data_IF_930209894736
#
_entry.id   IF_930209894736
#
_cell.length_a   1.000
_cell.length_b   1.000
_cell.length_c   1.000
_cell.angle_alpha   90.00
_cell.angle_beta   90.00
_cell.angle_gamma   90.00
#
_symmetry.space_group_name_H-M   'P 1'
#
loop_
_entity.id
_entity.type
_entity.pdbx_description
1 polymer ?
#
# COMPACT_ATOMS: atom_id res chain seq x y z
N UNK A 1 -20.47 -27.40 -11.32
CA UNK A 1 -19.29 -28.33 -11.87
C UNK A 1 -20.32 -29.88 -11.32
N UNK A 2 -20.04 -31.10 -12.37
CA UNK A 2 -19.18 -30.75 -13.66
C UNK A 2 -19.94 -31.43 -14.76
N UNK A 3 -19.62 -30.95 -15.89
CA UNK A 3 -19.95 -31.73 -17.35
C UNK A 3 -18.40 -31.65 -17.77
N UNK A 4 -17.98 -33.12 -18.31
CA UNK A 4 -16.50 -33.49 -18.81
C UNK A 4 -16.50 -33.06 -19.76
N UNK A 5 -14.72 -32.48 -20.27
CA UNK A 5 -14.52 -32.21 -21.73
C UNK A 5 -14.50 -33.75 -22.43
N UNK A 6 -14.54 -33.86 -23.67
CA UNK A 6 -14.04 -34.83 -24.23
C UNK A 6 -12.90 -34.43 -25.42
N UNK A 7 -11.79 -34.57 -25.78
CA UNK A 7 -10.90 -33.52 -26.64
C UNK A 7 -10.53 -35.17 -27.53
N UNK A 8 -11.21 -35.16 -29.08
CA UNK A 8 -10.66 -35.46 -29.94
C UNK A 8 -11.73 -35.02 -31.15
N UNK A 9 -11.27 -33.89 -31.80
CA UNK A 9 -10.83 -33.61 -33.68
C UNK A 9 -9.75 -32.39 -34.05
N UNK A 10 -8.34 -33.03 -34.24
CA UNK A 10 -7.91 -32.45 -35.26
C UNK A 10 -8.33 -32.66 -36.92
N UNK A 11 -8.85 -31.46 -37.12
CA UNK A 11 -8.29 -31.50 -38.71
C UNK A 11 -7.40 -30.10 -39.82
N UNK A 12 -6.87 -30.41 -40.08
CA UNK A 12 -5.91 -29.11 -40.86
C UNK A 12 -6.59 -28.64 -41.63
N UNK A 13 -7.06 -27.25 -42.08
CA UNK A 13 -6.27 -27.21 -43.34
C UNK A 13 -5.98 -25.69 -43.66
N UNK A 14 -4.89 -25.46 -43.91
CA UNK A 14 -4.09 -24.54 -45.65
C UNK A 14 -4.74 -23.20 -45.50
N UNK A 15 -3.68 -22.09 -44.73
CA UNK A 15 -3.44 -21.04 -45.67
C UNK A 15 -3.89 -20.28 -46.67
N UNK A 16 -4.90 -19.05 -46.64
CA UNK A 16 -4.78 -18.26 -47.73
C UNK A 16 -4.47 -16.64 -47.52
N UNK A 17 -3.31 -16.46 -48.13
CA UNK A 17 -2.54 -14.86 -48.35
C UNK A 17 -3.74 -13.65 -47.84
N UNK A 18 -3.77 -12.64 -47.47
CA UNK A 18 -4.18 -11.46 -48.26
C UNK A 18 -3.94 -10.46 -47.44
N UNK A 19 -2.96 -9.27 -48.05
CA UNK A 19 -2.63 -8.01 -47.39
C UNK A 19 -3.78 -6.90 -47.35
N UNK A 20 -3.35 -6.72 -45.95
CA UNK A 20 -4.15 -5.22 -45.65
C UNK A 20 -3.49 -3.96 -46.07
N UNK A 21 -3.42 -3.14 -46.56
CA UNK A 21 -3.34 -2.00 -47.29
C UNK A 21 -3.54 -1.03 -46.09
N UNK A 22 -2.63 0.04 -45.49
CA UNK A 22 -2.09 1.40 -44.54
C UNK A 22 -3.51 2.06 -44.78
N UNK A 23 -3.69 2.10 -43.36
CA UNK A 23 -4.65 3.39 -43.34
C UNK A 23 -3.92 4.18 -42.14
N UNK A 24 -3.91 5.83 -41.61
CA UNK A 24 -3.10 6.90 -41.18
C UNK A 24 -2.96 6.39 -39.94
N UNK A 25 -2.59 6.68 -39.32
CA UNK A 25 -2.06 6.41 -37.64
C UNK A 25 -1.95 8.53 -37.64
N UNK A 26 -2.93 9.00 -36.31
CA UNK A 26 -2.43 9.85 -36.20
C UNK A 26 -1.70 9.89 -34.46
N UNK A 27 -1.08 10.64 -33.79
CA UNK A 27 0.22 10.64 -33.29
C UNK A 27 -0.82 10.25 -31.76
N UNK A 28 -0.50 9.21 -31.25
CA UNK A 28 -0.83 8.92 -29.89
C UNK A 28 0.92 9.30 -29.20
N UNK A 29 0.98 10.63 -28.60
CA UNK A 29 2.37 10.45 -28.16
C UNK A 29 2.08 9.68 -26.41
N UNK A 30 3.26 8.71 -26.70
CA UNK A 30 3.43 7.42 -25.62
C UNK A 30 4.89 8.38 -25.21
N UNK A 31 4.49 9.07 -23.92
CA UNK A 31 5.87 9.18 -23.05
C UNK A 31 5.78 7.78 -22.61
N UNK A 32 7.05 7.04 -22.84
CA UNK A 32 7.69 6.44 -22.22
C UNK A 32 8.32 6.90 -21.24
N UNK A 33 7.71 6.41 -20.35
CA UNK A 33 8.35 6.64 -19.46
C UNK A 33 9.54 5.61 -18.96
N UNK A 34 10.55 5.86 -19.42
CA UNK A 34 12.08 4.72 -19.11
C UNK A 34 12.58 4.94 -18.05
N UNK A 35 12.08 4.11 -17.10
CA UNK A 35 12.30 3.58 -15.61
C UNK A 35 14.34 3.48 -15.77
N UNK A 36 14.85 4.76 -15.81
CA UNK A 36 16.28 4.44 -15.52
C UNK A 36 16.47 4.12 -14.05
N UNK A 37 17.03 2.70 -14.20
CA UNK A 37 17.40 2.30 -12.76
C UNK A 37 19.29 2.42 -12.63
N UNK A 38 19.31 3.97 -12.26
CA UNK A 38 20.86 4.19 -12.54
C UNK A 38 21.07 3.41 -11.03
N UNK A 39 22.31 2.58 -10.96
CA UNK A 39 22.80 1.36 -10.26
C UNK A 39 23.96 2.36 -10.20
N UNK A 40 24.10 3.10 -9.29
CA UNK A 40 25.53 4.05 -8.40
C UNK A 40 25.58 3.01 -7.85
N UNK A 41 27.03 2.43 -8.55
CA UNK A 41 28.13 1.25 -7.95
C UNK A 41 29.40 1.97 -8.01
N UNK A 42 30.14 2.72 -7.75
CA UNK A 42 31.49 3.34 -7.62
C UNK A 42 32.13 3.72 -6.18
N UNK A 43 32.75 4.13 -5.34
CA UNK A 43 34.19 3.05 -5.22
C UNK A 43 34.33 3.12 -3.77
N UNK A 44 35.05 1.95 -4.02
CA UNK A 44 35.80 1.78 -2.46
C UNK A 44 37.27 1.29 -3.16
N UNK A 45 38.40 1.96 -3.37
CA UNK A 45 39.53 1.62 -3.20
C UNK A 45 40.94 2.64 -2.28
N UNK A 46 41.87 2.34 -1.55
CA UNK A 46 42.85 3.07 -1.10
C UNK A 46 43.02 4.44 -0.62
N UNK A 47 43.20 4.53 0.77
CA UNK A 47 44.52 4.44 1.57
C UNK A 47 44.74 4.44 2.38
N UNK A 48 45.74 3.78 2.78
CA UNK A 48 46.28 2.81 3.94
C UNK A 48 47.17 4.22 4.88
N UNK A 49 46.65 4.26 6.20
CA UNK A 49 48.23 4.90 6.94
C UNK A 49 47.44 4.81 8.53
N UNK A 50 47.86 4.82 9.34
CA UNK A 50 47.66 4.43 10.96
C UNK A 50 47.61 6.60 11.37
N UNK A 51 46.08 6.34 12.10
CA UNK A 51 46.04 7.43 13.58
C UNK A 51 44.67 7.48 14.09
N UNK A 52 44.52 6.08 15.02
CA UNK A 52 43.65 5.72 15.79
C UNK A 52 43.28 7.02 16.56
N UNK A 53 42.35 8.32 15.67
CA UNK A 53 41.67 9.33 16.20
C UNK A 53 40.32 9.08 16.47
N UNK A 54 39.66 9.11 17.57
CA UNK A 54 38.17 8.62 17.75
C UNK A 54 37.29 9.58 17.34
N UNK A 55 36.39 9.54 16.19
CA UNK A 55 35.10 10.41 15.33
C UNK A 55 34.66 10.97 16.58
N UNK A 56 34.61 12.18 16.57
CA UNK A 56 34.04 13.24 17.64
C UNK A 56 32.26 13.33 16.80
N UNK A 57 30.98 13.50 17.13
CA UNK A 57 29.76 13.20 16.94
C UNK A 57 29.16 13.30 15.81
N UNK A 58 29.96 14.47 15.36
CA UNK A 58 29.00 14.92 14.48
C UNK A 58 28.86 13.78 13.16
N UNK A 59 29.75 12.74 13.07
CA UNK A 59 29.23 11.90 11.88
C UNK A 59 27.87 10.67 11.99
N UNK A 60 27.85 10.60 13.43
CA UNK A 60 26.51 9.64 13.85
C UNK A 60 25.12 10.52 13.59
N UNK A 61 25.23 11.58 14.01
CA UNK A 61 24.17 12.47 13.21
C UNK A 61 24.08 12.64 12.04
N UNK A 62 24.63 13.16 10.93
CA UNK A 62 24.24 13.36 9.57
C UNK A 62 24.13 11.64 8.91
N UNK A 63 24.23 10.81 9.35
CA UNK A 63 24.19 9.53 8.95
C UNK A 63 22.65 8.78 9.59
N UNK A 64 22.20 9.36 10.67
CA UNK A 64 20.78 8.98 10.78
C UNK A 64 19.58 9.54 10.05
N UNK A 65 20.48 11.24 9.86
CA UNK A 65 19.16 12.32 8.98
C UNK A 65 19.56 11.85 7.46
N UNK A 66 20.55 10.60 7.00
CA UNK A 66 20.36 11.14 5.58
C UNK A 66 19.72 9.50 5.67
N UNK A 67 19.83 8.65 6.74
CA UNK A 67 18.48 6.78 6.54
C UNK A 67 17.12 7.54 6.73
N UNK A 68 17.07 8.37 7.37
CA UNK A 68 15.44 9.17 7.64
C UNK A 68 15.04 9.51 6.17
N UNK A 69 15.71 10.77 6.10
CA UNK A 69 15.21 10.77 4.13
C UNK A 69 15.24 9.57 3.39
N UNK A 70 16.18 8.73 3.21
CA UNK A 70 15.98 7.21 2.61
C UNK A 70 14.88 6.84 3.05
N UNK A 71 14.10 6.72 4.38
CA UNK A 71 13.16 6.32 4.64
C UNK A 71 11.59 6.63 4.30
N UNK A 72 11.83 8.13 4.39
CA UNK A 72 11.07 9.29 3.44
C UNK A 72 10.59 8.91 2.35
N UNK A 73 11.54 8.74 1.64
CA UNK A 73 11.63 8.88 0.27
C UNK A 73 11.23 7.33 -0.25
N UNK A 74 11.77 6.12 0.37
CA UNK A 74 10.89 5.27 -0.09
C UNK A 74 9.54 5.29 0.14
N UNK A 75 9.40 5.72 1.61
CA UNK A 75 7.72 5.81 1.53
C UNK A 75 6.67 6.44 1.03
N UNK A 76 7.18 7.70 0.51
CA UNK A 76 6.72 8.39 -0.44
C UNK A 76 6.55 7.83 -2.18
N UNK A 77 7.66 7.09 -2.71
CA UNK A 77 7.92 6.41 -3.83
C UNK A 77 6.31 5.07 -3.55
N UNK A 78 6.62 4.35 -2.81
CA UNK A 78 5.22 3.70 -2.64
C UNK A 78 4.03 4.06 -2.12
N UNK A 79 3.77 5.30 -1.71
CA UNK A 79 2.60 5.96 -1.65
C UNK A 79 2.11 6.00 -3.15
N UNK A 80 2.81 7.00 -3.89
CA UNK A 80 2.61 7.25 -5.29
C UNK A 80 2.09 6.39 -5.80
N UNK A 81 3.08 5.15 -5.96
CA UNK A 81 3.06 3.82 -6.38
C UNK A 81 1.24 3.05 -6.18
N UNK A 82 0.93 3.30 -4.64
CA UNK A 82 -0.18 2.50 -4.30
C UNK A 82 -1.66 3.82 -5.15
N UNK A 83 -1.34 4.95 -4.83
CA UNK A 83 -2.03 6.01 -5.57
C UNK A 83 -2.53 5.07 -7.12
N UNK A 84 -1.19 5.46 -7.89
CA UNK A 84 -1.26 5.18 -9.73
C UNK A 84 -2.12 3.91 -9.53
N UNK A 85 -1.62 2.86 -8.60
CA UNK A 85 -3.08 1.71 -9.18
C UNK A 85 -3.95 1.60 -8.60
N UNK A 86 -4.49 2.55 -7.59
CA UNK A 86 -5.88 3.02 -7.32
C UNK A 86 -6.51 3.52 -8.18
N UNK A 87 -6.09 4.38 -9.01
CA UNK A 87 -6.30 4.73 -10.11
C UNK A 87 -6.82 4.25 -11.37
N UNK A 88 -5.86 3.37 -11.74
CA UNK A 88 -5.98 2.47 -12.81
C UNK A 88 -7.26 1.34 -12.29
N UNK A 89 -7.58 0.52 -11.10
CA UNK A 89 -8.49 -0.06 -10.15
C UNK A 89 -9.83 1.08 -11.01
N UNK A 90 -9.48 2.24 -10.55
CA UNK A 90 -10.93 2.95 -10.44
C UNK A 90 -11.52 3.18 -12.29
N UNK A 91 -10.46 3.14 -13.19
CA UNK A 91 -10.66 2.96 -14.94
C UNK A 91 -11.11 1.82 -15.08
N UNK A 92 -10.56 0.81 -14.77
CA UNK A 92 -10.77 -0.60 -14.55
C UNK A 92 -12.40 -1.05 -14.93
N UNK A 93 -12.46 -0.67 -13.26
CA UNK A 93 -14.21 -0.70 -12.76
C UNK A 93 -15.43 0.30 -13.83
N UNK A 94 -14.80 1.34 -14.54
CA UNK A 94 -15.26 1.86 -15.08
C UNK A 94 -15.67 1.70 -16.29
N UNK A 95 -14.40 0.93 -17.07
CA UNK A 95 -14.61 0.19 -18.30
C UNK A 95 -15.27 -1.24 -18.30
N UNK A 96 -15.45 -1.76 -17.10
CA UNK A 96 -16.55 -2.91 -17.35
C UNK A 96 -17.59 -2.22 -17.27
N UNK A 97 -18.38 -1.30 -15.84
CA UNK A 97 -19.48 -0.60 -16.63
C UNK A 97 -19.65 -0.48 -17.65
N UNK A 98 -19.05 0.37 -18.71
CA UNK A 98 -19.50 0.46 -19.93
C UNK A 98 -19.42 -0.79 -20.95
N UNK A 99 -18.83 -1.78 -20.27
CA UNK A 99 -19.17 -3.06 -21.29
C UNK A 99 -20.47 -3.50 -20.88
N UNK A 100 -21.08 -3.55 -19.70
CA UNK A 100 -21.74 -3.88 -18.85
C UNK A 100 -23.46 -3.05 -20.28
N UNK A 101 -22.74 -1.59 -19.81
CA UNK A 101 -23.87 -1.20 -20.92
C UNK A 101 -23.84 -1.16 -22.61
N UNK A 102 -22.99 -1.61 -22.68
CA UNK A 102 -22.87 -2.13 -24.29
C UNK A 102 -23.10 -3.18 -24.56
N UNK A 103 -23.52 -4.21 -23.50
CA UNK A 103 -23.70 -5.35 -23.72
C UNK A 103 -25.48 -5.45 -23.65
N UNK A 104 -25.90 -4.88 -22.72
CA UNK A 104 -27.10 -4.33 -22.90
C UNK A 104 -27.81 -3.90 -23.85
N UNK A 105 -27.17 -2.32 -24.23
CA UNK A 105 -27.76 -2.17 -25.47
C UNK A 105 -27.61 -3.05 -26.89
N UNK A 106 -26.43 -4.05 -27.05
CA UNK A 106 -26.66 -4.99 -28.09
C UNK A 106 -27.80 -5.91 -28.12
N UNK A 107 -28.05 -6.66 -27.00
CA UNK A 107 -29.48 -6.64 -26.37
C UNK A 107 -30.79 -6.62 -26.99
N UNK A 108 -30.76 -5.23 -26.98
CA UNK A 108 -31.81 -4.43 -26.99
C UNK A 108 -31.59 -4.35 -28.26
N UNK A 109 -30.64 -4.11 -28.99
CA UNK A 109 -31.17 -3.90 -30.82
C UNK A 109 -31.11 -5.15 -31.03
N UNK A 110 -30.20 -5.94 -30.67
CA UNK A 110 -30.67 -7.53 -31.43
C UNK A 110 -32.27 -8.02 -31.00
N UNK A 111 -32.53 -7.80 -30.14
CA UNK A 111 -34.38 -7.85 -29.63
C UNK A 111 -35.05 -6.75 -30.69
N UNK A 112 -34.60 -5.60 -31.20
CA UNK A 112 -35.76 -4.82 -32.14
C UNK A 112 -35.24 -5.89 -33.76
N UNK A 113 -33.82 -6.17 -34.01
CA UNK A 113 -33.64 -6.88 -34.98
C UNK A 113 -34.84 -8.10 -35.42
N UNK A 114 -34.66 -8.88 -34.22
CA UNK A 114 -35.60 -9.98 -34.13
C UNK A 114 -37.30 -9.55 -34.21
N UNK A 115 -37.60 -8.49 -34.07
CA UNK A 115 -38.91 -7.91 -34.19
C UNK A 115 -39.33 -7.51 -35.69
N UNK A 116 -37.85 -7.34 -36.44
CA UNK A 116 -38.11 -6.67 -37.49
C UNK A 116 -38.31 -8.11 -38.47
N UNK A 117 -37.97 -8.73 -38.35
CA UNK A 117 -37.49 -10.50 -39.38
C UNK A 117 -38.87 -10.62 -39.93
N UNK A 118 -39.79 -10.87 -39.74
CA UNK A 118 -41.40 -11.24 -39.63
C UNK A 118 -42.22 -10.13 -40.70
N UNK A 119 -41.95 -8.45 -40.45
CA UNK A 119 -42.03 -7.53 -41.46
C UNK A 119 -41.27 -7.96 -42.56
N UNK A 120 -40.06 -7.93 -42.60
CA UNK A 120 -39.66 -7.68 -43.58
C UNK A 120 -39.10 -9.25 -44.36
N UNK A 121 -39.63 -10.32 -44.05
CA UNK A 121 -40.31 -11.84 -44.54
C UNK A 121 -41.33 -11.47 -45.58
N UNK A 122 -42.15 -11.09 -44.72
CA UNK A 122 -43.48 -10.80 -45.14
C UNK A 122 -43.16 -9.92 -46.78
N UNK A 123 -42.34 -8.62 -46.45
CA UNK A 123 -42.57 -7.68 -47.75
C UNK A 123 -41.03 -8.52 -48.98
N UNK A 124 -40.45 -9.17 -48.74
CA UNK A 124 -39.54 -10.39 -49.72
C UNK A 124 -40.70 -11.29 -50.24
N UNK A 125 -41.55 -12.02 -49.05
CA UNK A 125 -42.52 -12.76 -49.84
C UNK A 125 -43.58 -12.06 -50.92
N UNK A 126 -43.28 -10.88 -50.37
CA UNK A 126 -44.89 -10.23 -51.32
C UNK A 126 -44.50 -9.83 -52.50
N UNK A 127 -42.84 -8.84 -52.51
CA UNK A 127 -42.06 -8.44 -53.52
C UNK A 127 -42.05 -10.06 -54.99
N UNK A 128 -41.42 -11.09 -53.99
CA UNK A 128 -41.28 -12.14 -54.76
C UNK A 128 -42.37 -12.86 -55.12
N UNK A 129 -43.63 -12.79 -54.42
CA UNK A 129 -45.20 -13.54 -55.38
C UNK A 129 -45.70 -12.52 -56.76
N UNK A 130 -45.48 -11.72 -56.52
CA UNK A 130 -45.90 -10.54 -57.54
C UNK A 130 -45.04 -9.34 -57.81
N UNK A 131 -44.03 -9.91 -58.99
CA UNK A 131 -43.86 -9.01 -59.39
C UNK A 131 -44.20 -7.94 -60.14
N UNK A 132 -45.34 -7.56 -60.29
CA UNK A 132 -45.67 -7.00 -61.09
C UNK A 132 -46.78 -6.04 -60.56
N UNK A 133 -47.20 -6.08 -58.75
CA UNK A 133 -47.89 -5.44 -58.24
C UNK A 133 -47.39 -4.29 -57.63
N UNK A 134 -46.26 -3.76 -58.08
CA UNK A 134 -46.06 -2.32 -58.26
C UNK A 134 -46.64 -1.72 -58.89
N UNK A 135 -45.91 -0.16 -59.31
CA UNK A 135 -45.96 0.47 -60.55
C UNK A 135 -46.64 0.02 -61.57
N UNK A 136 -45.54 -1.07 -61.78
CA UNK A 136 -45.83 -1.38 -63.43
C UNK A 136 -47.49 -2.39 -63.54
N UNK A 137 -47.81 -2.73 -62.31
CA UNK A 137 -49.11 -3.59 -62.70
C UNK A 137 -50.23 -2.13 -62.48
N UNK A 138 -49.66 -0.99 -62.23
CA UNK A 138 -50.86 -0.14 -61.52
C UNK A 138 -50.76 0.54 -63.12
N UNK A 139 -49.38 0.48 -63.80
CA UNK A 139 -49.45 1.56 -65.30
C UNK A 139 -50.33 0.70 -66.29
N UNK A 140 -50.32 -0.70 -66.09
CA UNK A 140 -51.10 -1.65 -67.07
C UNK A 140 -53.06 -1.46 -66.65
N UNK A 141 -53.29 -1.05 -65.87
CA UNK A 141 -54.34 -1.32 -65.30
C UNK A 141 -55.70 -0.24 -65.84
N UNK A 142 -55.39 1.02 -66.44
CA UNK A 142 -55.96 2.02 -67.62
C UNK A 142 -57.45 2.39 -66.97
N UNK A 143 -57.55 2.52 -66.05
CA UNK A 143 -58.73 3.23 -65.24
C UNK A 143 -58.62 4.76 -64.42
N UNK A 144 -58.61 5.39 -65.22
CA UNK A 144 -58.31 6.66 -64.68
C UNK A 144 -58.81 7.26 -63.44
N UNK A 145 -60.22 7.22 -63.00
CA UNK A 145 -60.79 7.66 -62.05
C UNK A 145 -60.60 7.31 -60.38
N UNK A 146 -59.84 6.08 -60.53
CA UNK A 146 -59.59 5.36 -59.39
C UNK A 146 -58.43 4.94 -58.93
N UNK A 147 -57.45 5.79 -59.80
CA UNK A 147 -56.30 5.88 -59.74
C UNK A 147 -55.47 6.91 -58.50
N UNK A 148 -56.31 7.91 -58.31
CA UNK A 148 -55.78 9.10 -57.06
C UNK A 148 -55.70 7.82 -56.08
N UNK A 149 -56.73 7.37 -55.24
CA UNK A 149 -56.58 6.91 -53.61
C UNK A 149 -55.97 5.82 -53.80
N UNK A 150 -55.65 5.19 -55.09
CA UNK A 150 -54.45 3.62 -54.88
C UNK A 150 -53.30 4.19 -55.17
N UNK A 151 -52.73 5.39 -55.89
CA UNK A 151 -51.49 5.90 -56.25
C UNK A 151 -51.27 6.78 -54.63
N UNK A 152 -51.99 7.41 -53.16
CA UNK A 152 -51.81 7.94 -52.26
C UNK A 152 -51.20 6.89 -51.64
N UNK A 153 -52.05 5.31 -52.02
CA UNK A 153 -52.12 3.66 -51.09
C UNK A 153 -50.48 3.40 -50.68
N UNK A 154 -50.19 3.42 -52.30
CA UNK A 154 -49.20 2.57 -52.80
C UNK A 154 -47.95 3.33 -52.71
N UNK A 155 -48.15 4.94 -53.02
CA UNK A 155 -46.95 5.81 -52.31
C UNK A 155 -46.35 5.12 -50.53
N UNK A 156 -47.68 5.94 -50.22
CA UNK A 156 -47.13 5.36 -48.61
C UNK A 156 -46.92 4.20 -48.49
N UNK A 157 -47.52 2.71 -48.74
CA UNK A 157 -46.67 1.81 -48.95
C UNK A 157 -45.19 1.52 -48.92
N UNK A 158 -44.81 2.19 -50.07
CA UNK A 158 -43.46 2.39 -50.66
C UNK A 158 -42.50 2.72 -49.41
N UNK A 159 -43.46 3.86 -49.10
CA UNK A 159 -42.62 4.86 -47.96
C UNK A 159 -42.64 3.99 -46.28
N UNK A 160 -43.66 3.36 -46.36
CA UNK A 160 -43.68 2.38 -45.01
C UNK A 160 -42.63 1.23 -45.40
N UNK A 161 -42.16 0.98 -46.29
CA UNK A 161 -41.18 -0.41 -46.77
C UNK A 161 -39.79 0.51 -46.41
N UNK A 162 -39.69 1.62 -47.24
CA UNK A 162 -38.25 1.79 -47.20
C UNK A 162 -38.17 2.71 -46.41
N UNK A 163 -38.94 3.47 -44.91
CA UNK A 163 -38.83 3.30 -43.57
C UNK A 163 -38.52 2.12 -43.00
N UNK A 164 -39.21 0.71 -43.11
CA UNK A 164 -38.82 -0.29 -42.40
C UNK A 164 -36.91 -0.73 -42.69
N UNK A 165 -36.89 -0.87 -44.00
CA UNK A 165 -35.46 -1.17 -44.82
C UNK A 165 -34.33 -0.49 -43.79
N UNK A 166 -34.68 1.19 -43.69
CA UNK A 166 -34.00 1.90 -42.96
C UNK A 166 -33.83 1.90 -41.65
N UNK A 167 -34.89 1.61 -40.59
CA UNK A 167 -34.54 1.44 -39.51
C UNK A 167 -33.74 -0.13 -39.47
N UNK A 168 -34.02 -1.36 -40.34
CA UNK A 168 -33.16 -2.36 -40.27
C UNK A 168 -31.47 -2.31 -40.43
N UNK A 169 -31.56 -1.28 -41.28
CA UNK A 169 -30.05 -1.08 -41.50
C UNK A 169 -29.22 -0.58 -40.67
N UNK A 170 -29.71 1.08 -39.97
CA UNK A 170 -29.54 1.14 -39.02
C UNK A 170 -29.14 0.35 -37.30
N UNK A 171 -30.42 -0.37 -37.59
CA UNK A 171 -30.02 -1.38 -36.56
C UNK A 171 -29.36 -2.18 -36.44
N UNK A 172 -28.69 -3.05 -37.78
CA UNK A 172 -27.71 -3.95 -38.17
C UNK A 172 -26.28 -3.51 -38.34
N UNK A 173 -26.21 -1.68 -37.95
CA UNK A 173 -25.06 -0.81 -38.15
C UNK A 173 -24.21 -0.37 -36.55
N UNK A 174 -25.91 0.01 -35.71
CA UNK A 174 -25.60 -0.48 -34.43
C UNK A 174 -25.18 -1.68 -33.80
N UNK A 175 -25.62 -2.54 -34.31
CA UNK A 175 -25.00 -4.03 -34.39
C UNK A 175 -24.12 -4.09 -34.35
N UNK A 176 -23.38 -3.75 -35.25
CA UNK A 176 -21.75 -3.77 -36.00
C UNK A 176 -21.18 -3.06 -34.66
N UNK A 177 -21.30 -1.85 -34.80
CA UNK A 177 -20.75 -1.09 -33.95
C UNK A 177 -20.73 -1.73 -32.32
N UNK A 178 -21.68 -1.55 -31.61
CA UNK A 178 -21.21 -2.44 -30.35
C UNK A 178 -21.35 -3.37 -29.86
N UNK A 179 -21.18 -4.18 -30.80
CA UNK A 179 -20.18 -5.91 -31.18
C UNK A 179 -18.86 -4.93 -30.95
N UNK A 180 -18.28 -4.38 -32.03
CA UNK A 180 -16.67 -3.80 -31.97
C UNK A 180 -16.43 -3.40 -30.66
N UNK A 181 -17.10 -2.56 -30.23
CA UNK A 181 -16.94 -1.76 -28.59
C UNK A 181 -16.58 -2.95 -27.52
N UNK A 182 -17.78 -3.70 -27.60
CA UNK A 182 -17.67 -5.13 -26.24
C UNK A 182 -16.24 -5.93 -26.92
N UNK A 183 -15.89 -5.80 -27.82
CA UNK A 183 -14.77 -7.07 -27.96
C UNK A 183 -13.56 -5.99 -27.52
N UNK A 184 -13.84 -4.39 -27.99
CA UNK A 184 -12.43 -3.65 -27.61
C UNK A 184 -12.34 -3.79 -26.00
N UNK A 185 -13.47 -3.30 -25.57
CA UNK A 185 -13.57 -3.36 -23.89
C UNK A 185 -13.08 -4.35 -23.25
N UNK A 186 -13.92 -5.51 -23.43
CA UNK A 186 -13.30 -7.00 -23.34
C UNK A 186 -11.86 -7.03 -23.51
N UNK A 187 -11.45 -6.94 -24.67
CA UNK A 187 -9.43 -7.61 -24.33
C UNK A 187 -8.74 -6.34 -23.98
N UNK A 188 -9.44 -5.38 -23.58
CA UNK A 188 -8.58 -3.72 -22.79
C UNK A 188 -8.55 -3.91 -21.05
N UNK A 189 -10.12 -4.53 -21.21
CA UNK A 189 -10.01 -4.93 -19.33
C UNK A 189 -9.56 -5.48 -19.15
N UNK A 190 -9.18 -6.96 -20.26
CA UNK A 190 -8.19 -8.30 -19.66
C UNK A 190 -6.72 -8.37 -19.95
N UNK A 191 -6.67 -7.53 -20.23
CA UNK A 191 -4.97 -7.47 -20.34
C UNK A 191 -4.81 -6.17 -19.30
N UNK A 192 -5.49 -5.37 -18.70
CA UNK A 192 -5.46 -4.45 -17.90
C UNK A 192 -5.40 -4.81 -16.35
N UNK A 193 -6.17 -5.96 -16.43
CA UNK A 193 -6.26 -6.90 -15.42
C UNK A 193 -5.39 -7.78 -14.95
N UNK A 194 -4.62 -8.00 -15.64
CA UNK A 194 -3.08 -8.76 -16.03
C UNK A 194 -2.21 -7.73 -15.40
N UNK A 195 -1.84 -6.83 -16.18
CA UNK A 195 -1.10 -6.08 -16.00
C UNK A 195 -1.15 -5.42 -14.53
N UNK A 196 -2.47 -5.24 -14.14
CA UNK A 196 -2.67 -4.30 -12.90
C UNK A 196 -1.94 -5.98 -11.29
N UNK A 197 -2.49 -7.01 -12.30
CA UNK A 197 -2.25 -8.34 -11.09
C UNK A 197 -0.30 -8.26 -10.66
N UNK A 198 0.38 -7.68 -11.98
CA UNK A 198 2.01 -8.02 -12.32
C UNK A 198 2.24 -6.61 -11.50
N UNK A 199 1.85 -5.99 -11.43
CA UNK A 199 2.13 -4.35 -10.86
C UNK A 199 1.85 -4.41 -9.42
N UNK A 200 0.91 -5.50 -8.87
CA UNK A 200 0.91 -5.24 -7.17
C UNK A 200 1.59 -5.95 -7.02
N UNK A 201 2.16 -7.45 -7.69
CA UNK A 201 3.36 -8.23 -7.25
C UNK A 201 4.63 -7.71 -6.77
N UNK A 202 4.98 -6.96 -8.04
CA UNK A 202 5.55 -5.93 -7.99
C UNK A 202 5.60 -4.70 -6.80
N UNK A 203 5.05 -4.48 -6.65
CA UNK A 203 4.77 -3.74 -5.16
C UNK A 203 5.00 -3.92 -3.95
N UNK A 204 4.59 -5.21 -4.27
CA UNK A 204 4.80 -5.80 -2.88
C UNK A 204 5.95 -6.51 -2.71
N UNK A 205 6.78 -6.87 -3.76
CA UNK A 205 8.29 -7.22 -3.56
C UNK A 205 9.25 -6.41 -3.27
N UNK A 206 9.28 -4.92 -4.17
CA UNK A 206 9.61 -3.44 -3.81
C UNK A 206 9.62 -3.31 -2.29
N UNK A 207 8.23 -2.83 -1.39
CA UNK A 207 8.08 -3.14 -0.39
C UNK A 207 8.61 -3.75 0.59
N UNK A 208 8.61 -5.03 0.52
CA UNK A 208 9.41 -6.25 1.37
C UNK A 208 11.19 -5.87 1.09
N UNK A 209 11.07 -5.57 -0.01
CA UNK A 209 12.98 -5.32 -0.31
C UNK A 209 13.29 -4.20 0.81
N UNK A 210 12.42 -3.06 0.33
CA UNK A 210 12.95 -1.36 0.98
C UNK A 210 12.74 -1.98 2.42
N UNK A 211 11.49 -2.63 2.80
CA UNK A 211 11.77 -2.62 4.25
C UNK A 211 12.92 -3.03 4.85
N UNK A 212 13.35 -5.00 4.08
CA UNK A 212 14.88 -5.92 4.59
C UNK A 212 15.39 -5.46 4.46
N UNK A 213 15.56 -4.14 2.97
CA UNK A 213 17.08 -3.25 3.52
C UNK A 213 17.29 -2.30 4.37
N UNK A 214 16.01 -1.69 5.06
CA UNK A 214 16.07 -0.77 6.32
C UNK A 214 16.59 -1.29 7.43
N UNK A 215 15.67 -2.56 7.42
CA UNK A 215 15.52 -3.32 8.72
C UNK A 215 17.59 -3.95 8.64
N UNK A 216 17.75 -4.30 7.37
CA UNK A 216 19.18 -5.03 7.23
C UNK A 216 20.70 -3.94 7.96
N UNK A 217 20.15 -2.53 7.53
CA UNK A 217 20.70 -1.44 7.12
C UNK A 217 20.78 -0.92 9.34
N UNK A 218 19.84 -0.95 9.96
CA UNK A 218 19.36 -0.80 11.29
C UNK A 218 20.13 -1.88 12.11
N UNK A 219 19.90 -3.13 11.23
CA UNK A 219 20.74 -4.33 12.31
C UNK A 219 21.97 -4.39 12.27
N UNK A 220 23.03 -3.95 10.82
CA UNK A 220 24.31 -3.60 11.07
C UNK A 220 24.69 -2.84 11.57
N UNK A 221 24.15 -1.31 12.09
CA UNK A 221 24.15 -0.81 13.34
C UNK A 221 24.24 -0.81 14.75
N UNK A 222 23.70 -2.09 15.14
CA UNK A 222 22.99 -2.42 16.49
C UNK A 222 21.94 -2.05 16.65
N UNK A 223 20.81 -1.32 16.06
CA UNK A 223 19.69 -1.02 16.12
C UNK A 223 18.58 -2.03 16.04
N UNK A 224 18.52 -2.62 16.88
CA UNK A 224 17.22 -3.24 16.65
C UNK A 224 15.50 -2.49 16.08
N UNK A 225 14.58 -3.56 15.27
CA UNK A 225 13.83 -3.17 14.60
C UNK A 225 12.60 -3.11 16.08
N UNK A 226 12.46 -3.84 16.61
CA UNK A 226 11.97 -4.00 17.87
C UNK A 226 11.87 -2.44 18.98
N UNK A 227 13.00 -2.62 18.91
CA UNK A 227 13.60 -0.83 19.82
C UNK A 227 12.70 0.31 19.16
N UNK A 228 13.63 -0.06 18.10
CA UNK A 228 12.75 1.24 16.92
C UNK A 228 11.06 1.16 16.94
N UNK A 229 10.21 0.28 17.12
CA UNK A 229 8.98 -0.09 16.92
C UNK A 229 8.66 0.48 18.52
N UNK A 230 9.16 0.47 19.57
CA UNK A 230 8.43 0.42 20.83
C UNK A 230 8.71 2.00 21.24
N UNK A 231 9.89 2.53 20.10
CA UNK A 231 9.41 4.13 20.50
C UNK A 231 8.81 4.94 19.36
N UNK A 232 8.51 4.59 18.28
CA UNK A 232 7.55 4.64 17.38
C UNK A 232 6.23 4.79 17.72
N UNK A 233 5.82 3.45 18.58
CA UNK A 233 4.61 3.31 19.19
C UNK A 233 3.93 4.00 20.36
N UNK A 234 4.99 4.52 21.16
CA UNK A 234 4.83 4.95 22.34
C UNK A 234 4.25 6.96 22.18
N UNK A 235 2.81 7.34 22.72
CA UNK A 235 2.77 8.61 22.82
C UNK A 235 3.47 8.81 24.31
N UNK A 236 4.68 9.91 24.47
CA UNK A 236 5.06 10.64 25.63
C UNK A 236 4.48 11.42 26.46
N UNK A 237 2.89 11.39 25.72
CA UNK A 237 1.85 12.53 26.26
C UNK A 237 1.01 11.46 27.08
N UNK A 238 1.16 10.16 27.06
CA UNK A 238 0.36 9.37 27.89
C UNK A 238 0.93 9.30 29.49
N UNK A 239 2.36 9.77 29.67
CA UNK A 239 3.07 9.92 30.80
C UNK A 239 2.20 10.61 31.78
N UNK A 240 0.99 11.77 31.06
CA UNK A 240 0.42 12.39 32.14
C UNK A 240 -0.29 11.72 33.10
N UNK A 241 -0.91 10.99 32.51
CA UNK A 241 -1.48 9.66 32.90
C UNK A 241 -1.21 9.06 34.17
N UNK A 242 -0.12 9.11 34.43
CA UNK A 242 0.41 9.08 35.83
C UNK A 242 0.20 9.92 37.14
N UNK A 243 -0.17 10.86 36.70
CA UNK A 243 -0.71 11.82 37.46
C UNK A 243 -1.65 11.47 38.83
N UNK A 244 -1.13 11.58 39.99
CA UNK A 244 -2.24 11.27 41.02
C UNK A 244 -2.48 10.08 41.38
N UNK A 245 -1.38 8.72 40.61
CA UNK A 245 -1.93 7.51 40.78
C UNK A 245 -0.40 7.49 42.03
N UNK A 246 -0.90 6.46 43.39
CA UNK A 246 -0.01 6.05 44.05
C UNK A 246 1.41 5.61 43.24
N UNK A 247 2.72 5.65 43.83
CA UNK A 247 3.79 4.67 43.67
C UNK A 247 3.60 3.03 43.51
N UNK A 248 3.68 2.64 42.50
CA UNK A 248 3.74 0.99 41.75
C UNK A 248 2.27 0.71 41.66
N UNK A 249 1.52 1.66 41.59
CA UNK A 249 0.05 1.35 40.93
C UNK A 249 -0.17 2.15 39.88
N UNK A 250 1.03 2.74 38.68
CA UNK A 250 0.64 3.13 37.64
C UNK A 250 -0.46 2.60 36.76
N UNK A 251 -1.45 3.30 35.89
CA UNK A 251 -2.17 2.26 35.38
C UNK A 251 -1.39 2.48 34.19
N UNK A 252 -1.73 1.45 33.10
CA UNK A 252 -0.93 0.33 32.23
C UNK A 252 -0.78 1.58 30.80
N UNK A 253 -2.00 2.53 30.69
CA UNK A 253 -2.05 2.89 29.31
C UNK A 253 -1.05 4.38 29.83
N UNK A 254 -0.31 4.71 31.15
CA UNK A 254 0.93 5.95 31.56
C UNK A 254 1.69 5.52 31.03
N UNK A 255 2.34 3.80 30.95
CA UNK A 255 3.52 3.29 30.86
C UNK A 255 3.56 2.53 29.21
N UNK A 256 4.97 2.45 28.71
CA UNK A 256 5.28 2.03 27.43
C UNK A 256 6.34 1.12 27.64
N UNK A 257 6.13 -0.09 26.76
CA UNK A 257 7.28 -1.17 26.77
C UNK A 257 8.61 -0.13 26.23
N UNK A 258 9.45 -1.32 26.54
CA UNK A 258 11.17 -0.82 26.15
C UNK A 258 11.53 -2.47 25.30
N UNK A 259 12.54 -1.69 24.50
CA UNK A 259 13.46 -3.03 23.42
C UNK A 259 13.67 -4.51 24.32
N UNK A 260 13.61 -4.25 25.45
CA UNK A 260 13.93 -5.58 26.40
C UNK A 260 12.05 -6.13 27.05
N UNK A 261 11.89 -6.92 26.62
CA UNK A 261 10.78 -7.68 26.79
C UNK A 261 9.99 -7.92 28.23
N UNK A 262 9.22 -7.36 28.68
CA UNK A 262 8.24 -7.03 30.13
C UNK A 262 8.67 -6.15 31.07
N UNK A 263 9.82 -5.22 30.35
CA UNK A 263 10.09 -3.89 30.94
C UNK A 263 9.17 -3.00 30.41
N UNK A 264 8.73 -2.33 31.44
CA UNK A 264 7.99 -1.16 30.60
C UNK A 264 8.26 0.79 31.54
N UNK A 265 8.94 1.85 31.29
CA UNK A 265 8.97 2.90 32.12
C UNK A 265 7.39 3.61 31.80
N UNK A 266 7.61 4.73 32.86
CA UNK A 266 6.57 5.82 32.35
C UNK A 266 6.64 6.55 30.77
N UNK A 267 5.56 6.66 30.32
CA UNK A 267 5.69 7.08 28.52
C UNK A 267 6.49 7.64 28.41
N UNK A 268 7.05 9.02 29.18
CA UNK A 268 7.75 10.76 28.62
C UNK A 268 9.09 9.65 28.76
N UNK A 269 9.78 8.73 30.24
CA UNK A 269 10.31 8.08 29.99
C UNK A 269 11.13 6.97 29.58
N UNK A 270 10.07 6.41 28.92
CA UNK A 270 10.41 5.20 27.65
C UNK A 270 10.99 5.99 26.47
N UNK A 271 10.25 6.89 25.68
CA UNK A 271 10.58 7.68 24.79
C UNK A 271 12.11 8.06 24.72
N UNK A 272 12.13 8.79 25.62
CA UNK A 272 13.84 9.05 26.02
C UNK A 272 14.73 8.47 26.31
N UNK A 273 14.20 7.08 27.24
CA UNK A 273 14.99 6.00 27.35
C UNK A 273 15.49 5.55 26.14
N UNK A 274 14.10 4.94 25.31
CA UNK A 274 14.56 4.46 23.67
C UNK A 274 15.91 5.60 23.07
N UNK A 275 15.21 6.85 22.86
CA UNK A 275 16.19 7.92 22.27
C UNK A 275 17.86 7.29 22.96
N UNK A 276 17.89 7.51 24.49
CA UNK A 276 19.56 6.89 24.82
C UNK A 276 19.91 5.62 24.55
N UNK A 277 19.05 4.88 24.28
CA UNK A 277 19.31 3.28 23.65
C UNK A 277 19.90 3.26 22.13
N UNK A 278 19.18 4.19 21.63
CA UNK A 278 19.51 4.27 19.88
C UNK A 278 21.18 4.63 19.99
N UNK A 279 21.35 5.69 20.72
CA UNK A 279 22.60 6.56 20.49
C UNK A 279 23.51 5.60 21.35
N UNK A 280 23.11 4.81 22.48
CA UNK A 280 24.20 3.92 23.05
C UNK A 280 24.50 2.95 22.10
N UNK A 281 23.55 2.27 21.10
CA UNK A 281 23.62 1.01 20.33
C UNK A 281 24.43 1.61 18.80
N UNK A 282 24.61 2.56 18.36
CA UNK A 282 25.55 3.78 17.54
C UNK A 282 26.55 3.43 18.37
N UNK A 283 26.83 3.77 19.44
CA UNK A 283 28.37 3.59 20.09
C UNK A 283 28.89 2.63 20.41
N UNK A 284 28.44 1.29 20.52
CA UNK A 284 28.67 0.36 20.98
C UNK A 284 28.76 -1.17 20.19
N UNK A 285 27.71 -0.86 19.29
CA UNK A 285 27.10 -1.69 18.67
C UNK A 285 26.26 -2.89 19.06
N UNK A 286 25.60 -2.36 20.67
CA UNK A 286 24.76 -3.46 21.23
C UNK A 286 23.93 -2.11 21.98
N UNK A 287 22.25 -2.87 21.89
CA UNK A 287 21.32 -2.27 23.04
C UNK A 287 21.70 -1.83 24.55
N UNK A 288 21.13 -1.52 25.38
CA UNK A 288 21.39 -1.26 26.82
C UNK A 288 21.10 -2.08 27.39
N UNK A 289 22.02 -2.60 28.41
CA UNK A 289 21.22 -3.69 28.73
C UNK A 289 20.35 -3.44 30.22
N UNK A 290 19.34 -4.15 30.44
CA UNK A 290 18.12 -3.72 31.21
C UNK A 290 17.87 -4.97 32.14
N UNK A 291 17.77 -4.50 33.79
CA UNK A 291 17.59 -5.44 34.32
C UNK A 291 16.41 -5.17 35.41
N UNK A 292 15.99 -4.03 35.50
CA UNK A 292 14.78 -3.65 36.32
C UNK A 292 14.68 -2.22 35.80
N UNK A 293 12.82 -2.21 35.62
CA UNK A 293 12.38 -0.69 34.89
C UNK A 293 10.91 -0.59 36.10
N UNK A 294 9.87 -0.07 35.34
CA UNK A 294 8.82 0.04 36.38
C UNK A 294 8.69 -1.27 37.36
N UNK A 295 8.42 -0.56 38.49
CA UNK A 295 8.01 -1.75 39.40
C UNK A 295 7.04 -1.50 40.24
N UNK A 296 5.73 -2.64 39.81
CA UNK A 296 4.26 -2.56 40.80
C UNK A 296 4.66 -2.54 42.11
N UNK A 297 3.59 -2.16 43.06
CA UNK A 297 3.31 -2.00 44.53
C UNK A 297 3.64 -3.73 45.25
N UNK A 298 3.34 -4.11 44.08
CA UNK A 298 3.11 -5.94 45.00
C UNK A 298 4.00 -6.70 44.44
N UNK A 299 5.00 -6.33 43.45
CA UNK A 299 6.66 -6.68 43.45
C UNK A 299 7.22 -6.38 44.02
N UNK A 300 7.03 -4.91 44.33
CA UNK A 300 7.95 -3.68 45.56
C UNK A 300 7.86 -4.30 47.14
N UNK A 301 6.71 -4.74 47.11
CA UNK A 301 6.45 -5.73 48.44
C UNK A 301 7.06 -6.70 48.88
N UNK A 302 7.38 -7.82 46.97
CA UNK A 302 7.93 -9.37 47.47
C UNK A 302 9.43 -8.99 47.51
N UNK A 303 10.10 -7.83 46.71
CA UNK A 303 11.58 -7.76 46.74
C UNK A 303 11.68 -7.02 48.12
N UNK A 304 11.12 -6.21 49.19
CA UNK A 304 11.19 -5.46 50.49
C UNK A 304 11.09 -7.14 51.39
N UNK A 305 10.59 -8.10 51.26
CA UNK A 305 10.40 -9.10 52.20
C UNK A 305 11.32 -9.95 51.71
N UNK A 306 12.27 -10.25 50.59
CA UNK A 306 13.19 -11.22 50.25
C UNK A 306 14.43 -10.49 50.60
N UNK A 307 14.79 -8.99 50.20
CA UNK A 307 15.89 -8.63 50.49
C UNK A 307 16.58 -8.18 51.91
N UNK A 308 17.68 -8.48 52.01
CA UNK A 308 18.31 -8.13 53.41
C UNK A 308 17.84 -6.37 53.73
N UNK A 309 18.13 -5.96 55.07
CA UNK A 309 17.38 -4.80 55.29
C UNK A 309 18.38 -3.83 54.49
N UNK A 310 17.61 -2.90 53.84
CA UNK A 310 18.43 -1.63 53.65
C UNK A 310 18.83 -1.78 51.84
N UNK A 311 18.28 -2.81 51.85
CA UNK A 311 18.58 -3.31 49.95
C UNK A 311 17.44 -3.30 49.08
N UNK A 312 16.01 -2.74 49.97
CA UNK A 312 14.87 -2.32 49.00
C UNK A 312 14.34 -1.06 49.98
N UNK A 313 13.82 -0.67 48.67
CA UNK A 313 13.17 0.68 49.20
C UNK A 313 11.57 0.26 50.02
N UNK A 314 11.31 1.22 50.83
CA UNK A 314 10.30 0.48 51.33
C UNK A 314 8.72 0.49 50.64
N UNK A 315 8.14 -0.42 50.14
CA UNK A 315 6.75 -0.27 49.21
C UNK A 315 5.97 1.06 49.05
N UNK A 316 6.04 1.62 47.98
CA UNK A 316 5.58 2.97 47.18
C UNK A 316 6.25 4.18 47.81
N UNK A 317 7.55 3.66 48.15
CA UNK A 317 8.77 4.80 47.50
C UNK A 317 9.94 4.81 46.89
N UNK A 318 10.12 3.78 46.27
CA UNK A 318 10.86 3.15 45.10
C UNK A 318 10.58 4.21 43.51
N UNK A 319 11.72 4.86 42.87
CA UNK A 319 12.00 5.50 41.96
C UNK A 319 11.55 4.47 40.96
N UNK A 320 11.56 3.03 40.53
CA UNK A 320 10.73 2.41 40.12
C UNK A 320 9.29 2.47 39.90
N UNK A 321 8.69 2.70 41.28
CA UNK A 321 7.40 2.50 41.30
C UNK A 321 6.65 3.66 40.45
N UNK A 322 7.64 4.84 40.39
CA UNK A 322 7.04 6.00 39.11
C UNK A 322 6.85 6.11 38.26
N UNK A 323 7.68 4.93 37.08
CA UNK A 323 7.93 4.04 36.08
C UNK A 323 9.35 5.56 35.44
N UNK A 324 10.55 5.78 36.60
CA UNK A 324 11.12 6.71 36.81
C UNK A 324 12.61 6.17 36.85
N UNK A 325 12.68 4.80 36.79
CA UNK A 325 14.03 4.47 37.41
C UNK A 325 14.12 2.96 36.80
N UNK A 326 15.87 2.78 36.37
CA UNK A 326 15.65 2.13 36.10
C UNK A 326 17.49 1.54 36.20
N UNK A 327 17.35 -0.13 36.22
CA UNK A 327 18.76 -0.60 36.58
C UNK A 327 19.32 -1.30 35.51
N UNK A 328 20.65 -0.83 35.08
CA UNK A 328 21.37 -1.04 33.89
C UNK A 328 22.74 -2.32 34.08
N UNK A 329 22.53 -3.45 32.70
CA UNK A 329 23.81 -4.45 32.78
C UNK A 329 24.39 -4.32 31.75
N UNK A 330 25.65 -5.08 31.18
CA UNK A 330 26.09 -5.06 30.13
C UNK A 330 27.36 -4.05 30.45
N UNK A 331 28.14 -4.13 31.80
CA UNK A 331 29.12 -3.52 31.93
C UNK A 331 28.81 -2.13 32.25
N UNK A 332 27.51 -1.24 32.17
CA UNK A 332 27.03 -0.02 33.12
C UNK A 332 26.99 -0.03 34.54
N UNK A 333 26.96 -1.29 34.94
CA UNK A 333 26.83 -2.18 36.08
C UNK A 333 27.88 -1.77 37.20
N UNK A 334 29.57 -1.28 36.61
CA UNK A 334 30.39 -1.62 36.68
C UNK A 334 31.19 0.27 36.77
N UNK A 335 31.11 0.86 37.97
CA UNK A 335 31.68 2.34 37.78
C UNK A 335 33.29 2.35 37.47
N UNK A 336 33.16 3.52 36.08
CA UNK A 336 34.42 3.07 35.15
C UNK A 336 34.87 2.68 34.04
N UNK A 337 33.37 1.35 33.85
CA UNK A 337 33.61 0.97 32.92
C UNK A 337 33.48 1.95 31.31
N UNK A 338 33.71 1.59 30.36
CA UNK A 338 33.78 2.18 29.38
C UNK A 338 32.01 2.96 28.94
N UNK A 339 31.27 1.91 29.12
CA UNK A 339 29.52 1.66 28.58
C UNK A 339 28.96 2.94 30.49
N UNK A 340 29.31 2.80 31.30
CA UNK A 340 29.15 3.58 32.74
C UNK A 340 29.26 5.02 32.02
N UNK A 341 30.87 5.33 32.22
CA UNK A 341 31.39 6.70 31.71
C UNK A 341 30.60 7.22 30.63
N UNK A 342 30.12 6.11 29.27
CA UNK A 342 29.29 7.11 28.22
C UNK A 342 28.09 7.72 28.69
N UNK A 343 27.64 6.86 29.51
CA UNK A 343 26.23 6.98 30.42
C UNK A 343 26.23 8.03 31.16
N UNK A 344 27.33 8.60 31.85
CA UNK A 344 27.44 9.20 32.70
C UNK A 344 27.90 11.21 31.70
N UNK A 345 28.03 10.66 30.80
CA UNK A 345 28.76 11.78 30.37
C UNK A 345 27.53 12.19 29.02
N UNK A 346 26.96 11.33 28.76
CA UNK A 346 25.54 11.63 27.76
C UNK A 346 23.55 11.46 28.04
N UNK A 347 23.91 10.81 29.44
CA UNK A 347 22.39 10.34 29.99
C UNK A 347 21.55 11.70 30.31
N UNK A 348 22.12 12.44 30.71
CA UNK A 348 21.20 14.26 30.86
C UNK A 348 20.97 14.51 29.43
N UNK A 349 20.99 14.22 28.24
CA UNK A 349 20.78 14.96 27.27
C UNK A 349 19.67 14.34 26.83
N UNK A 350 19.58 13.27 27.18
CA UNK A 350 18.34 12.77 27.35
C UNK A 350 17.12 12.39 28.38
N UNK A 351 17.05 13.19 29.55
CA UNK A 351 16.79 13.57 31.01
C UNK A 351 16.86 12.53 32.12
N UNK A 352 18.23 11.72 31.91
CA UNK A 352 18.52 10.72 32.07
C UNK A 352 19.94 10.70 32.63
N UNK A 353 19.50 10.48 34.66
CA UNK A 353 21.24 10.63 35.46
C UNK A 353 21.59 9.36 36.27
N UNK A 354 22.74 9.67 36.47
CA UNK A 354 23.08 8.66 37.64
C UNK A 354 22.93 9.50 38.54
N UNK A 355 22.40 9.39 39.96
CA UNK A 355 21.63 9.86 40.80
C UNK A 355 23.01 9.99 41.95
N UNK A 356 23.28 11.84 42.68
CA UNK A 356 24.10 11.69 43.60
C UNK A 356 24.62 10.82 44.48
N UNK A 357 23.27 9.95 44.97
CA UNK A 357 23.28 9.24 46.31
C UNK A 357 24.16 7.76 45.90
N UNK A 358 23.91 7.12 44.77
CA UNK A 358 24.18 6.04 44.52
C UNK A 358 25.58 5.87 43.96
N UNK A 359 26.56 6.55 44.26
CA UNK A 359 27.79 6.79 44.00
C UNK A 359 28.79 6.15 45.34
N UNK A 360 27.81 6.08 46.10
CA UNK A 360 28.02 6.64 47.85
C UNK A 360 27.39 5.14 48.72
N UNK A 361 26.02 5.19 49.36
CA UNK A 361 25.17 4.70 50.16
C UNK A 361 23.70 4.54 49.90
N UNK A 362 22.79 3.26 49.67
CA UNK A 362 23.58 2.34 48.71
C UNK A 362 24.52 2.55 47.80
N UNK A 363 25.81 1.92 47.42
CA UNK A 363 26.34 1.83 45.99
C UNK A 363 25.55 1.12 44.88
N UNK A 364 24.75 1.86 44.21
CA UNK A 364 24.09 1.58 42.97
C UNK A 364 24.51 1.90 41.62
N UNK A 365 26.01 1.66 41.37
CA UNK A 365 26.03 2.01 39.65
C UNK A 365 25.37 1.56 38.52
N UNK A 366 24.77 0.55 38.90
CA UNK A 366 23.78 0.20 37.64
C UNK A 366 22.34 0.97 37.78
N UNK A 367 22.00 1.90 38.45
CA UNK A 367 20.58 2.52 39.12
C UNK A 367 20.76 3.90 37.99
N UNK A 368 19.92 4.46 37.23
CA UNK A 368 19.87 5.42 36.82
C UNK A 368 18.31 5.89 36.82
N UNK A 369 18.04 7.04 36.82
CA UNK A 369 16.67 7.81 37.31
C UNK A 369 16.55 8.73 36.27
N UNK A 370 15.21 9.12 35.61
CA UNK A 370 14.75 10.24 34.88
C UNK A 370 14.17 11.41 35.38
N UNK A 371 14.29 12.57 35.18
CA UNK A 371 14.14 13.84 36.00
C UNK A 371 13.03 14.13 34.80
N UNK A 372 11.79 13.95 35.14
CA UNK A 372 10.42 14.76 34.31
C UNK A 372 10.57 15.71 34.58
N UNK A 373 11.28 16.51 34.78
CA UNK A 373 11.38 17.88 34.97
C UNK A 373 12.09 18.66 33.62
N UNK A 374 12.64 17.77 32.71
CA UNK A 374 14.12 18.02 32.47
C UNK A 374 13.51 18.95 31.27
N UNK A 375 14.77 19.74 30.63
CA UNK A 375 15.00 20.45 29.82
C UNK A 375 14.85 22.34 29.59
#
# INVERSE_FOLDING_TARGET
MPFVLDPARRRDRATRSGTPSVAKGRPRSRTVVAMLFTLVLTMLLNIGGQAVVAPAPAHADNDLESLKEQAEQAKDELEQATDDYTDREDELEAAQEELVKTLHELQKTEGKLTDLRAPLAQLASTLYKQPDAGILGLVMSGTIDQDLRVESHVLKISQDQEELLEEANDLRDQQVELTGQAQELQSETQLERVELADDLEALKEQSEESTAALIKELEDRGLSVDAYMAGVECDAGAGAAASGYPNGLLPSDALCGLHVDGHSLRADAAVDFLLMNEAYALNFGTEICVTSSYRDLANQQRVYAQQPPGFAAVPGTSNHGLGLAIDLCGGVQTQGSAPFNWLESNSREYGWFHPQWAYSSPFEPWHWEYDPSGG
#
